data_IF_223139391443
#
_entry.id   IF_223139391443
#
_cell.length_a   1.000
_cell.length_b   1.000
_cell.length_c   1.000
_cell.angle_alpha   90.00
_cell.angle_beta   90.00
_cell.angle_gamma   90.00
#
_symmetry.space_group_name_H-M   'P 1'
#
loop_
_entity.id
_entity.type
_entity.pdbx_description
1 polymer ?
#
# COMPACT_ATOMS: atom_id res chain seq x y z
N UNK A 1 6.49 -8.37 5.42
CA UNK A 1 5.76 -7.24 5.93
C UNK A 1 4.97 -6.75 5.36
N UNK A 2 4.41 -6.16 5.90
CA UNK A 2 2.92 -5.87 5.79
C UNK A 2 2.87 -3.96 5.36
N UNK A 3 2.21 -3.20 4.62
CA UNK A 3 2.49 -1.75 4.23
C UNK A 3 1.28 -1.21 4.39
N UNK A 4 0.55 -0.10 4.89
CA UNK A 4 -0.30 0.60 4.18
C UNK A 4 -0.06 1.65 3.68
N UNK A 5 -0.19 1.82 2.24
CA UNK A 5 0.02 2.99 1.33
C UNK A 5 -1.28 3.79 1.50
N UNK A 6 -0.90 4.91 1.32
CA UNK A 6 -1.96 6.10 0.81
C UNK A 6 -1.40 7.27 0.05
N UNK A 7 -2.02 7.43 -0.85
CA UNK A 7 -1.66 8.23 -2.00
C UNK A 7 -1.90 9.68 -2.19
N UNK A 8 -1.04 10.63 -2.43
CA UNK A 8 -1.62 12.33 -2.64
C UNK A 8 -0.96 11.96 -3.92
N UNK A 9 -1.62 12.29 -5.05
CA UNK A 9 -1.37 13.02 -6.14
C UNK A 9 -1.03 14.26 -6.57
N UNK A 10 -0.37 14.82 -7.03
CA UNK A 10 -0.35 16.20 -7.08
C UNK A 10 -1.47 16.77 -8.19
N UNK A 11 -1.84 18.00 -7.50
CA UNK A 11 -2.60 18.85 -7.87
C UNK A 11 -3.08 19.25 -9.59
N UNK A 12 -2.93 18.22 -10.10
CA UNK A 12 -3.10 18.64 -11.48
C UNK A 12 -4.50 18.40 -11.88
N UNK A 13 -5.24 18.97 -12.82
CA UNK A 13 -6.22 18.85 -13.24
C UNK A 13 -6.41 16.95 -13.69
N UNK A 14 -7.36 16.42 -13.33
CA UNK A 14 -7.36 14.88 -13.55
C UNK A 14 -7.30 14.68 -15.35
N UNK A 15 -8.29 15.51 -16.24
CA UNK A 15 -8.12 15.30 -17.35
C UNK A 15 -6.76 15.19 -17.98
N UNK A 16 -5.85 15.91 -17.65
CA UNK A 16 -4.38 16.33 -18.06
C UNK A 16 -3.38 14.96 -17.76
N UNK A 17 -4.06 14.08 -16.23
CA UNK A 17 -3.68 12.77 -16.42
C UNK A 17 -3.97 11.60 -16.49
N UNK A 18 -4.92 11.89 -17.12
CA UNK A 18 -5.76 10.80 -17.83
C UNK A 18 -4.82 9.41 -18.51
N UNK A 19 -4.05 9.81 -19.30
CA UNK A 19 -2.84 9.06 -20.17
C UNK A 19 -2.10 8.22 -18.98
N UNK A 20 -1.16 8.92 -18.18
CA UNK A 20 -0.58 8.36 -16.84
C UNK A 20 -1.57 7.68 -16.06
N UNK A 21 -2.66 7.71 -15.79
CA UNK A 21 -3.65 6.87 -14.77
C UNK A 21 -4.14 5.83 -15.89
N UNK A 22 -3.92 5.92 -17.11
CA UNK A 22 -4.42 4.35 -18.06
C UNK A 22 -2.95 3.54 -17.63
N UNK A 23 -1.68 3.81 -17.51
CA UNK A 23 -0.83 2.93 -17.62
C UNK A 23 -0.67 2.72 -15.67
N UNK A 24 -0.89 3.39 -15.30
CA UNK A 24 -0.93 2.81 -13.31
C UNK A 24 -1.32 1.28 -13.17
N UNK A 25 -2.86 1.59 -13.90
CA UNK A 25 -3.99 0.28 -13.75
C UNK A 25 -3.07 -1.15 -13.92
N UNK A 26 -2.58 -0.94 -15.13
CA UNK A 26 -1.77 -2.10 -15.95
C UNK A 26 -0.59 -2.63 -15.11
N UNK A 27 0.07 -1.61 -14.62
CA UNK A 27 1.35 -1.87 -13.62
C UNK A 27 0.82 -2.62 -12.38
N UNK A 28 -0.04 -1.76 -11.61
CA UNK A 28 -0.12 -2.13 -10.64
C UNK A 28 -1.05 -3.90 -10.72
N UNK A 29 -1.61 -4.25 -11.56
CA UNK A 29 -2.15 -5.98 -12.02
C UNK A 29 -0.79 -6.26 -12.15
N UNK A 30 -0.15 -6.35 -12.05
CA UNK A 30 1.17 -7.01 -12.17
C UNK A 30 1.36 -7.61 -10.35
N UNK A 31 1.19 -6.67 -9.79
CA UNK A 31 1.56 -6.94 -8.78
C UNK A 31 0.46 -7.36 -7.61
N UNK A 32 -1.07 -7.03 -7.81
CA UNK A 32 -1.93 -7.68 -7.82
C UNK A 32 -1.85 -9.71 -7.92
N UNK A 33 -1.68 -9.63 -9.43
CA UNK A 33 -1.19 -11.28 -9.64
C UNK A 33 -0.09 -11.77 -8.97
N UNK A 34 1.44 -11.19 -8.60
CA UNK A 34 1.98 -11.58 -7.84
C UNK A 34 1.90 -12.26 -6.25
N UNK A 35 0.74 -10.97 -6.09
CA UNK A 35 0.25 -11.02 -4.32
C UNK A 35 1.23 -10.35 -3.15
N UNK A 36 2.07 -8.90 -4.35
CA UNK A 36 2.48 -8.30 -3.66
C UNK A 36 1.39 -6.94 -3.05
N UNK A 37 0.45 -7.00 -4.06
CA UNK A 37 -0.68 -6.04 -4.08
C UNK A 37 -1.51 -6.94 -3.22
N UNK A 38 -2.25 -6.47 -2.22
CA UNK A 38 -3.26 -7.38 -1.26
C UNK A 38 -4.19 -7.14 -1.16
N UNK A 39 -4.93 -5.74 -0.95
CA UNK A 39 -6.17 -4.73 -1.66
C UNK A 39 -5.80 -3.42 -1.74
N UNK A 40 -6.52 -2.48 -3.12
CA UNK A 40 -6.33 -1.17 -3.39
C UNK A 40 -7.63 -0.77 -3.57
N UNK A 41 -7.82 0.20 -3.28
CA UNK A 41 -8.79 0.85 -3.63
C UNK A 41 -8.98 2.13 -4.11
N UNK A 42 -9.37 2.90 -5.08
CA UNK A 42 -9.40 4.17 -5.10
C UNK A 42 -10.02 4.82 -3.67
N UNK A 43 -9.59 5.86 -3.29
CA UNK A 43 -9.81 6.90 -2.78
C UNK A 43 -10.89 8.09 -3.08
N UNK A 44 -12.11 8.38 -2.54
CA UNK A 44 -12.92 9.36 -3.08
C UNK A 44 -12.02 10.55 -3.23
N UNK A 45 -12.49 11.52 -4.48
CA UNK A 45 -11.86 12.46 -5.13
C UNK A 45 -10.69 12.07 -5.67
N UNK A 46 -9.38 11.92 -5.15
CA UNK A 46 -8.35 11.48 -6.05
C UNK A 46 -7.26 10.54 -4.68
N UNK A 47 -6.52 9.93 -5.34
CA UNK A 47 -5.54 9.13 -4.83
C UNK A 47 -5.44 8.25 -4.64
N UNK A 48 -5.00 6.75 -3.71
CA UNK A 48 -5.53 5.16 -3.65
C UNK A 48 -4.72 4.87 -2.17
N UNK A 49 -5.47 3.87 -1.75
CA UNK A 49 -4.69 3.06 -0.38
C UNK A 49 -4.62 1.44 -1.12
N UNK A 50 -3.56 1.36 -0.73
CA UNK A 50 -2.71 0.12 -0.98
C UNK A 50 -2.43 -0.58 0.03
N UNK A 51 -2.64 -1.82 0.56
CA UNK A 51 -1.72 -3.03 1.42
C UNK A 51 -0.77 -3.61 0.44
N UNK A 52 0.41 -3.44 0.53
CA UNK A 52 1.81 -4.04 0.08
C UNK A 52 2.12 -5.35 1.32
N UNK A 53 2.10 -6.34 0.26
CA UNK A 53 3.30 -7.43 1.03
C UNK A 53 4.55 -7.48 0.98
N UNK A 54 5.56 -7.08 1.40
CA UNK A 54 6.72 -7.34 0.61
C UNK A 54 7.90 -7.90 1.53
N UNK A 55 9.09 -7.65 1.38
CA UNK A 55 9.93 -9.15 1.61
C UNK A 55 10.81 -7.60 2.15
N UNK A 56 11.02 -6.30 1.87
CA UNK A 56 12.03 -5.53 2.52
C UNK A 56 11.43 -4.13 2.44
N UNK A 57 12.14 -3.51 2.78
CA UNK A 57 11.50 -1.51 2.54
C UNK A 57 11.93 -1.48 1.34
N UNK A 58 13.62 -1.83 0.96
CA UNK A 58 14.01 -1.60 -0.38
C UNK A 58 13.30 -2.22 -1.53
N UNK A 59 12.60 -3.21 -1.33
CA UNK A 59 11.77 -3.73 -2.33
C UNK A 59 9.83 -2.24 -2.69
N UNK A 60 9.80 -2.27 -1.13
CA UNK A 60 8.93 -0.75 -1.27
C UNK A 60 8.76 0.53 -1.49
N UNK A 61 10.23 0.57 -1.50
CA UNK A 61 10.77 1.39 -1.73
C UNK A 61 10.85 2.11 -3.35
N UNK A 62 11.16 0.76 -4.18
CA UNK A 62 11.53 0.51 -5.73
C UNK A 62 9.90 1.02 -5.76
N UNK A 63 9.02 0.19 -5.64
CA UNK A 63 7.17 0.18 -6.09
C UNK A 63 6.82 1.65 -6.17
N UNK A 64 7.02 2.09 -4.41
CA UNK A 64 6.71 3.53 -4.83
C UNK A 64 7.32 4.78 -5.86
N UNK A 65 8.83 4.44 -5.55
CA UNK A 65 9.56 5.39 -6.89
C UNK A 65 8.75 4.58 -8.23
N UNK A 66 8.51 3.52 -8.86
CA UNK A 66 7.87 3.18 -9.99
C UNK A 66 6.49 3.65 -9.75
N UNK A 67 6.11 4.35 -8.95
CA UNK A 67 4.13 4.46 -8.85
C UNK A 67 4.27 6.06 -9.31
N UNK A 68 5.58 6.81 -8.61
CA UNK A 68 5.67 8.30 -8.51
C UNK A 68 6.24 8.57 -9.97
N UNK A 69 6.90 8.04 -10.78
CA UNK A 69 7.26 7.88 -12.11
C UNK A 69 6.40 7.64 -13.25
N UNK A 70 5.08 7.22 -12.66
CA UNK A 70 4.03 7.00 -13.80
C UNK A 70 2.92 7.82 -13.20
N UNK A 71 2.77 8.06 -11.65
CA UNK A 71 2.29 9.31 -11.30
C UNK A 71 2.49 10.28 -10.36
N UNK A 72 3.02 10.96 -10.35
CA UNK A 72 3.75 12.09 -9.22
C UNK A 72 2.70 12.18 -8.37
N UNK A 73 3.28 11.54 -7.05
CA UNK A 73 2.29 11.59 -5.87
C UNK A 73 3.71 11.44 -4.27
N UNK A 74 3.16 12.20 -3.49
CA UNK A 74 3.32 11.98 -2.40
C UNK A 74 2.72 10.52 -1.35
N UNK A 75 3.15 9.18 -0.80
CA UNK A 75 2.81 8.75 -0.08
C UNK A 75 3.11 8.90 1.34
N UNK A 76 2.19 8.53 2.42
CA UNK A 76 2.31 8.00 3.38
C UNK A 76 2.02 6.73 3.86
N UNK A 77 2.88 6.13 4.65
CA UNK A 77 3.52 4.72 4.74
C UNK A 77 3.27 4.31 6.61
N UNK A 78 1.90 3.41 5.71
CA UNK A 78 2.13 2.48 7.63
C UNK A 78 2.23 1.10 7.59
N UNK A 79 3.19 1.21 8.38
CA UNK A 79 3.98 -0.67 8.87
C UNK A 79 2.53 -1.05 9.69
N UNK A 80 2.26 -2.50 8.88
CA UNK A 80 1.35 -3.24 9.27
C UNK A 80 1.49 -4.54 9.97
N UNK A 81 1.32 -5.13 11.20
CA UNK A 81 1.32 -6.10 11.89
C UNK A 81 0.04 -7.45 11.68
N UNK A 82 0.42 -8.66 10.96
CA UNK A 82 -0.29 -9.40 10.98
C UNK A 82 -1.65 -9.88 12.40
N UNK A 83 -2.56 -9.79 12.07
CA UNK A 83 -3.70 -10.20 12.93
C UNK A 83 -3.27 -11.16 13.54
N UNK A 84 -2.96 -12.47 12.96
CA UNK A 84 -2.54 -13.50 13.98
C UNK A 84 -1.49 -13.34 14.44
N UNK A 85 -0.49 -12.46 14.38
CA UNK A 85 0.71 -11.85 15.55
C UNK A 85 0.15 -11.00 16.28
N UNK A 86 -0.95 -10.22 16.17
CA UNK A 86 -1.54 -9.35 17.55
C UNK A 86 -2.44 -10.60 18.74
N UNK A 87 -3.25 -11.43 18.01
CA UNK A 87 -3.63 -12.26 18.27
C UNK A 87 -3.09 -12.89 19.61
N UNK A 88 -1.84 -13.32 19.08
CA UNK A 88 -1.26 -14.49 19.74
C UNK A 88 -0.46 -13.60 20.78
N UNK A 89 0.28 -12.17 20.49
CA UNK A 89 0.69 -11.13 21.73
C UNK A 89 -0.73 -10.85 22.62
N UNK A 90 -2.06 -10.86 22.55
CA UNK A 90 -2.67 -10.43 23.19
C UNK A 90 -3.24 -11.95 24.13
N UNK A 91 -3.01 -13.04 23.35
CA UNK A 91 -3.32 -14.66 24.17
C UNK A 91 -2.03 -14.70 25.25
N UNK A 92 -0.87 -14.84 24.88
CA UNK A 92 0.23 -14.30 26.09
C UNK A 92 0.20 -13.35 26.96
N UNK A 93 -0.66 -12.50 26.80
CA UNK A 93 -0.92 -11.31 27.67
C UNK A 93 -1.63 -11.91 28.67
N UNK A 94 -2.91 -12.45 28.27
CA UNK A 94 -4.25 -12.94 29.15
C UNK A 94 -3.29 -14.37 29.87
N UNK A 95 -2.48 -15.11 29.04
CA UNK A 95 -2.47 -16.19 30.25
C UNK A 95 -1.12 -15.46 31.25
N UNK A 96 -0.40 -14.34 31.09
CA UNK A 96 0.58 -13.99 31.85
C UNK A 96 -0.66 -13.42 33.19
N UNK A 97 -1.94 -13.38 33.03
CA UNK A 97 -2.18 -12.67 33.67
C UNK A 97 -3.35 -13.32 34.49
N UNK A 98 -3.34 -14.77 34.59
CA UNK A 98 -4.45 -15.65 35.17
C UNK A 98 -3.26 -16.48 36.13
N UNK A 99 -2.77 -15.85 36.49
CA UNK A 99 -1.78 -16.97 37.50
C UNK A 99 -2.82 -16.55 38.78
#
# INVERSE_FOLDING_TARGET
MLFLVISEPRADRPSDMARARQGFWPWMAGYQASGVCLHIYPRVGRGVVVVFKVESNDQLHRILNEWADIIPAQFDIYPLVDFNATAALLASHVAATTI
#
